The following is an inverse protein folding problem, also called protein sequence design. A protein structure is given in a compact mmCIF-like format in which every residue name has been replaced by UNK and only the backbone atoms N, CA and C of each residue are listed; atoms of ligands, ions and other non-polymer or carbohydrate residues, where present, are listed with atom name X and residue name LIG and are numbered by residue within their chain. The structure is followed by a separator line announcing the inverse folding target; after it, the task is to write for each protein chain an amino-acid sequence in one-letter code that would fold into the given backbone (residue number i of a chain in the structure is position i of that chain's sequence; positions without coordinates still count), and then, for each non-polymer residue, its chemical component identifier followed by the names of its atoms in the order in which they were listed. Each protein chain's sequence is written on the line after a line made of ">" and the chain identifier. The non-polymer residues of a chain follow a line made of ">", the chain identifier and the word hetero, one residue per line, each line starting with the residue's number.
data_IF_878567853387
#
_entry.id   IF_878567853387
#
_cell.length_a   1.000
_cell.length_b   1.000
_cell.length_c   1.000
_cell.angle_alpha   90.00
_cell.angle_beta   90.00
_cell.angle_gamma   90.00
#
_symmetry.space_group_name_H-M   'P 1'
#
loop_
_entity.id
_entity.type
_entity.pdbx_description
1 polymer ?
#
# COMPACT_ATOMS: atom_id res chain seq x y z
N UNK A 1 -3.61 11.31 19.84
CA UNK A 1 -2.85 9.74 19.62
C UNK A 1 -2.29 10.48 18.16
N UNK A 2 -0.91 9.78 18.65
CA UNK A 2 -0.01 9.58 17.39
C UNK A 2 -0.88 8.92 16.10
N UNK A 3 -0.39 9.39 15.06
CA UNK A 3 -0.95 8.75 13.55
C UNK A 3 0.15 7.85 13.19
N UNK A 4 -0.42 6.78 12.91
CA UNK A 4 0.62 5.53 12.39
C UNK A 4 1.33 5.84 10.72
N UNK A 5 2.68 5.23 11.19
CA UNK A 5 3.31 5.82 10.19
C UNK A 5 3.01 5.54 8.56
N UNK A 6 2.19 4.74 8.55
CA UNK A 6 1.37 4.01 6.77
C UNK A 6 0.62 5.77 6.94
N UNK A 7 -0.60 5.80 8.16
CA UNK A 7 -1.22 6.86 7.68
C UNK A 7 -0.43 8.58 7.20
N UNK A 8 0.62 8.53 7.62
CA UNK A 8 1.23 9.61 7.37
C UNK A 8 1.64 9.52 5.93
N UNK A 9 1.85 8.39 5.25
CA UNK A 9 2.01 7.74 3.94
C UNK A 9 0.51 7.98 3.08
N UNK A 10 -0.33 8.00 3.29
CA UNK A 10 -1.60 7.74 2.47
C UNK A 10 -2.31 9.28 2.71
N UNK A 11 -2.44 9.38 4.14
CA UNK A 11 -4.09 10.69 4.48
C UNK A 11 -3.76 12.08 3.44
N UNK A 12 -2.14 12.29 2.23
CA UNK A 12 -2.37 13.35 1.21
C UNK A 12 -2.55 12.94 0.48
N UNK A 13 -3.13 11.16 0.07
CA UNK A 13 -3.23 10.65 -1.67
C UNK A 13 -4.98 10.80 -1.29
N UNK A 14 -5.49 10.96 -2.36
CA UNK A 14 -7.02 11.32 -2.51
C UNK A 14 -7.83 9.54 -2.51
N UNK A 15 -6.89 8.42 -3.04
CA UNK A 15 -7.31 7.70 -2.83
C UNK A 15 -7.87 7.15 -1.24
N UNK A 16 -6.93 7.11 -0.67
CA UNK A 16 -6.93 7.18 1.07
C UNK A 16 -7.86 8.14 2.08
N UNK A 17 -8.04 9.11 1.50
CA UNK A 17 -8.24 10.58 2.12
C UNK A 17 -9.79 10.89 1.43
N UNK A 18 -10.19 10.40 0.71
CA UNK A 18 -11.90 10.36 0.72
C UNK A 18 -12.13 8.86 0.78
N UNK A 19 -13.48 8.89 1.47
CA UNK A 19 -14.00 7.83 2.07
C UNK A 19 -14.41 7.03 1.05
N UNK A 20 -15.39 7.75 -0.02
CA UNK A 20 -16.20 6.87 -1.32
C UNK A 20 -15.14 6.12 -2.35
N UNK A 21 -13.77 6.67 -2.15
CA UNK A 21 -13.10 6.08 -3.51
C UNK A 21 -11.99 4.55 -2.61
N UNK A 22 -12.16 5.11 -1.30
CA UNK A 22 -11.78 3.97 -0.09
C UNK A 22 -12.68 2.53 -0.01
N UNK A 23 -13.94 2.71 -0.62
CA UNK A 23 -14.90 1.82 -0.47
C UNK A 23 -14.63 1.14 -1.74
N UNK A 24 -14.93 2.04 -2.87
CA UNK A 24 -14.15 1.28 -4.03
C UNK A 24 -13.09 0.76 -4.24
N UNK A 25 -12.30 1.13 -3.52
CA UNK A 25 -10.70 0.46 -3.61
C UNK A 25 -11.29 -0.99 -2.90
N UNK A 26 -11.94 -0.79 -1.39
CA UNK A 26 -12.06 -2.60 -1.05
C UNK A 26 -12.92 -3.09 -1.92
N UNK A 27 -14.16 -2.83 -2.40
CA UNK A 27 -14.85 -3.60 -2.82
C UNK A 27 -14.18 -4.24 -4.59
N UNK A 28 -13.70 -3.56 -5.05
CA UNK A 28 -12.33 -3.89 -5.92
C UNK A 28 -11.18 -4.91 -5.34
N UNK A 29 -10.90 -4.89 -4.55
CA UNK A 29 -9.75 -5.62 -3.62
C UNK A 29 -10.34 -6.42 -3.58
N UNK A 30 -11.32 -6.78 -2.54
CA UNK A 30 -12.07 -8.39 -2.90
C UNK A 30 -12.36 -9.02 -3.81
N UNK A 31 -12.66 -8.03 -4.76
CA UNK A 31 -12.75 -8.72 -6.15
C UNK A 31 -11.92 -9.81 -6.63
N UNK A 32 -11.02 -9.17 -6.51
CA UNK A 32 -9.77 -9.89 -7.14
C UNK A 32 -8.53 -10.83 -5.77
N UNK A 33 -9.35 -10.77 -4.68
CA UNK A 33 -8.46 -11.37 -3.37
C UNK A 33 -7.18 -10.69 -3.25
N UNK A 34 -7.40 -8.92 -3.22
CA UNK A 34 -6.35 -8.10 -2.81
C UNK A 34 -6.76 -7.20 -1.98
N UNK A 35 -6.42 -7.34 -0.71
CA UNK A 35 -6.42 -6.95 0.27
C UNK A 35 -5.77 -5.55 0.48
N UNK A 36 -6.69 -4.28 1.02
CA UNK A 36 -5.84 -2.71 0.74
C UNK A 36 -5.07 -2.71 1.16
N UNK A 37 -4.59 -3.08 2.70
CA UNK A 37 -3.24 -3.14 2.89
C UNK A 37 -2.29 -3.47 2.56
N UNK A 38 -2.16 -4.62 1.88
CA UNK A 38 -1.12 -5.15 0.66
C UNK A 38 -0.47 -3.66 -0.38
N UNK A 39 -1.79 -2.88 -0.69
CA UNK A 39 -1.50 -2.15 -1.58
C UNK A 39 -1.00 -0.36 -0.78
N UNK A 40 -1.70 -0.94 0.23
CA UNK A 40 -1.03 0.60 1.56
C UNK A 40 0.12 0.42 1.57
N UNK A 41 1.08 -0.83 1.93
CA UNK A 41 2.52 -1.09 1.99
C UNK A 41 3.09 -0.86 0.73
N UNK A 42 2.64 -1.08 -0.32
CA UNK A 42 3.07 -1.20 -1.50
C UNK A 42 3.34 0.36 -2.10
N UNK A 43 2.40 1.75 -1.60
CA UNK A 43 2.51 2.94 -1.22
C UNK A 43 3.49 3.34 -0.78
N UNK A 44 3.11 3.04 0.86
CA UNK A 44 4.41 3.50 1.68
C UNK A 44 5.73 3.15 1.35
N UNK A 45 6.59 2.13 0.88
CA UNK A 45 7.32 1.59 -0.21
C UNK A 45 8.13 2.57 -0.77
N UNK A 46 7.14 2.42 -1.70
CA UNK A 46 7.53 3.49 -2.92
C UNK A 46 7.68 4.78 -2.53
N UNK A 47 7.21 5.72 -1.29
CA UNK A 47 7.29 6.91 -1.08
C UNK A 47 8.37 6.56 0.00
N UNK A 48 9.06 6.02 0.62
CA UNK A 48 10.21 6.14 1.43
C UNK A 48 11.47 5.82 0.59
N UNK A 49 11.31 5.12 -0.83
CA UNK A 49 12.26 5.12 -1.74
C UNK A 49 12.42 5.57 -2.41
N UNK A 50 11.48 6.56 -2.78
CA UNK A 50 11.49 7.75 -4.19
C UNK A 50 12.15 8.12 -4.73
N UNK A 51 13.13 8.77 -3.68
CA UNK A 51 14.65 9.36 -3.45
C UNK A 51 15.63 8.47 -3.96
N UNK A 52 15.38 7.21 -4.20
CA UNK A 52 16.98 6.37 -3.98
C UNK A 52 16.91 5.68 -5.57
N UNK A 53 17.52 5.96 -6.10
CA UNK A 53 18.19 5.65 -7.51
C UNK A 53 18.30 4.56 -7.58
N UNK A 54 18.58 3.63 -6.47
CA UNK A 54 19.37 2.00 -6.85
C UNK A 54 18.81 1.57 -5.33
N UNK A 55 17.27 1.31 -5.46
CA UNK A 55 17.38 0.26 -3.53
C UNK A 55 17.35 -0.92 -3.84
N UNK A 56 18.82 -1.09 -3.02
CA UNK A 56 18.89 -2.35 -3.00
C UNK A 56 18.22 -3.54 -2.36
N UNK A 57 17.41 -4.61 -2.50
CA UNK A 57 16.64 -5.00 -1.49
C UNK A 57 15.34 -4.72 -1.80
N UNK A 58 14.33 -4.13 -2.37
CA UNK A 58 13.59 -3.40 -3.16
C UNK A 58 12.28 -4.33 -3.29
N UNK A 59 12.96 -5.47 -4.28
CA UNK A 59 12.67 -6.33 -4.60
C UNK A 59 12.16 -7.53 -3.89
N UNK A 60 13.14 -7.90 -2.86
CA UNK A 60 12.69 -8.57 -1.94
C UNK A 60 11.75 -8.16 -1.25
N UNK A 61 11.19 -6.97 -0.85
CA UNK A 61 10.24 -6.15 0.43
C UNK A 61 9.01 -6.07 -0.55
N UNK A 62 9.32 -6.10 -2.13
CA UNK A 62 7.67 -5.74 -2.83
C UNK A 62 7.31 -7.78 -3.13
N UNK A 63 8.19 -8.49 -3.30
CA UNK A 63 7.81 -9.84 -3.20
C UNK A 63 7.30 -10.55 -1.72
N UNK A 64 7.46 -10.03 -0.81
CA UNK A 64 6.87 -10.48 0.85
C UNK A 64 5.68 -9.83 0.30
N UNK A 65 5.49 -8.23 0.05
CA UNK A 65 4.38 -7.59 0.40
C UNK A 65 3.10 -8.17 -0.66
N UNK A 66 3.80 -8.89 -2.08
CA UNK A 66 2.61 -9.51 -2.92
C UNK A 66 2.47 -11.00 -2.69
N UNK A 67 3.40 -11.61 -1.87
CA UNK A 67 3.47 -12.86 -1.34
C UNK A 67 2.13 -13.13 -0.45
N UNK A 68 1.49 -11.73 0.09
CA UNK A 68 0.58 -12.34 0.57
C UNK A 68 -0.89 -12.77 0.14
N UNK A 69 -1.01 -12.34 -1.40
CA UNK A 69 -1.89 -12.08 -2.28
C UNK A 69 -2.48 -13.30 -3.26
N UNK A 70 -1.32 -14.31 -3.14
CA UNK A 70 -0.98 -15.58 -3.37
C UNK A 70 -1.15 -17.00 -2.59
N UNK A 71 -0.80 -16.44 -1.37
CA UNK A 71 -1.42 -17.60 -0.28
C UNK A 71 -2.58 -17.30 0.60
N UNK A 72 -3.47 -16.53 -0.09
CA UNK A 72 -5.17 -16.11 0.36
C UNK A 72 -6.24 -17.63 -0.53
#
# INVERSE_FOLDING_TARGET
>A
MERTEMERHLSDLPLWADEDAMQVLSEVGSKYGIETDVLAELVVLQRERQHQERAHGINARIEEILGRVTEA
#
